data_IF_397145876777
#
_entry.id   IF_397145876777
#
_cell.length_a   1.000
_cell.length_b   1.000
_cell.length_c   1.000
_cell.angle_alpha   90.00
_cell.angle_beta   90.00
_cell.angle_gamma   90.00
#
_symmetry.space_group_name_H-M   'P 1'
#
loop_
_entity.id
_entity.type
_entity.pdbx_description
1 polymer ?
#
# COMPACT_ATOMS: atom_id res chain seq x y z
N UNK A 1 -9.04 -2.51 4.14
CA UNK A 1 -9.67 -3.23 4.82
C UNK A 1 -11.35 -2.74 4.90
N UNK A 2 -12.18 -3.72 4.87
CA UNK A 2 -14.00 -3.52 4.71
C UNK A 2 -14.29 -2.60 5.88
N UNK A 3 -15.76 -2.29 5.89
CA UNK A 3 -16.75 -2.14 6.84
C UNK A 3 -17.09 -3.08 7.77
N UNK A 4 -16.69 -3.66 9.08
CA UNK A 4 -17.67 -4.88 9.89
C UNK A 4 -18.59 -4.47 9.87
N UNK A 5 -19.54 -3.12 9.52
CA UNK A 5 -20.81 -3.23 9.29
C UNK A 5 -21.40 -3.70 8.06
N UNK A 6 -20.22 -3.21 6.76
CA UNK A 6 -20.78 -3.80 5.08
C UNK A 6 -20.69 -5.31 5.54
N UNK A 7 -19.37 -5.70 5.96
CA UNK A 7 -19.39 -7.58 6.24
C UNK A 7 -20.82 -7.91 6.85
N UNK A 8 -21.35 -7.25 8.06
CA UNK A 8 -22.13 -8.32 8.56
C UNK A 8 -23.47 -8.04 7.95
N UNK A 9 -24.02 -7.11 7.26
CA UNK A 9 -24.85 -6.42 6.33
C UNK A 9 -25.05 -7.19 4.57
N UNK A 10 -23.59 -7.60 4.64
CA UNK A 10 -23.74 -8.16 3.35
C UNK A 10 -22.85 -9.28 2.76
N UNK A 11 -22.89 -10.35 3.69
CA UNK A 11 -21.76 -11.40 4.24
C UNK A 11 -21.40 -12.16 2.65
N UNK A 12 -22.78 -12.70 1.87
CA UNK A 12 -22.94 -13.27 0.67
C UNK A 12 -22.51 -12.34 -0.23
N UNK A 13 -22.46 -11.19 -0.37
CA UNK A 13 -21.49 -10.58 -1.29
C UNK A 13 -19.84 -10.20 -1.44
N UNK A 14 -19.49 -10.41 0.28
CA UNK A 14 -17.88 -10.15 0.71
C UNK A 14 -17.71 -11.67 0.09
N UNK A 15 -18.25 -12.92 0.30
CA UNK A 15 -18.16 -14.40 0.17
C UNK A 15 -17.87 -14.53 -1.26
N UNK A 16 -18.94 -13.56 -2.14
CA UNK A 16 -19.09 -13.52 -3.46
C UNK A 16 -17.66 -13.10 -4.33
N UNK A 17 -17.06 -12.21 -3.31
CA UNK A 17 -16.15 -10.95 -3.59
C UNK A 17 -14.64 -11.73 -4.01
N UNK A 18 -14.90 -12.55 -2.56
CA UNK A 18 -13.75 -13.66 -2.22
C UNK A 18 -13.39 -14.89 -3.07
N UNK A 19 -14.31 -15.28 -3.58
CA UNK A 19 -14.62 -16.01 -4.61
C UNK A 19 -13.97 -15.75 -5.88
N UNK A 20 -14.33 -14.42 -6.33
CA UNK A 20 -14.00 -13.81 -7.64
C UNK A 20 -12.32 -13.66 -7.36
N UNK A 21 -11.88 -13.46 -6.37
CA UNK A 21 -10.21 -13.44 -6.04
C UNK A 21 -9.54 -14.89 -5.87
N UNK A 22 -10.49 -16.12 -6.23
CA UNK A 22 -9.93 -17.07 -5.73
C UNK A 22 -9.19 -17.52 -4.39
N UNK A 23 -9.62 -16.81 -3.57
CA UNK A 23 -9.19 -17.13 -2.43
C UNK A 23 -10.26 -17.74 -0.98
N UNK A 24 -10.84 -18.64 -1.56
CA UNK A 24 -11.83 -19.89 -0.69
C UNK A 24 -11.15 -19.82 0.48
N UNK A 25 -10.23 -20.28 1.18
CA UNK A 25 -9.50 -20.43 2.63
C UNK A 25 -10.18 -19.17 3.49
N UNK A 26 -10.49 -18.31 2.59
CA UNK A 26 -10.79 -16.90 3.74
C UNK A 26 -12.05 -17.10 3.88
N UNK A 27 -12.99 -17.86 2.91
CA UNK A 27 -14.37 -18.19 3.23
C UNK A 27 -14.83 -18.17 4.50
N UNK A 28 -14.86 -18.96 5.11
CA UNK A 28 -14.96 -19.14 6.92
C UNK A 28 -14.63 -18.02 7.35
N UNK A 29 -13.64 -17.03 7.23
CA UNK A 29 -13.51 -15.93 8.22
C UNK A 29 -14.60 -14.76 8.34
N UNK A 30 -15.30 -15.27 7.25
CA UNK A 30 -16.82 -14.10 6.91
C UNK A 30 -17.78 -14.22 8.11
N UNK A 31 -18.01 -15.86 8.38
CA UNK A 31 -18.56 -16.25 9.13
C UNK A 31 -18.43 -15.91 10.98
N UNK A 32 -17.06 -16.00 11.03
CA UNK A 32 -16.33 -16.04 12.49
C UNK A 32 -15.99 -14.58 12.71
N UNK A 33 -16.09 -13.88 11.98
CA UNK A 33 -15.73 -12.60 12.41
C UNK A 33 -17.10 -11.82 12.53
N UNK A 34 -18.26 -12.41 11.75
CA UNK A 34 -19.81 -11.76 12.20
C UNK A 34 -19.84 -12.36 13.93
N UNK A 35 -19.69 -13.66 14.22
CA UNK A 35 -19.86 -14.18 15.65
C UNK A 35 -19.25 -13.43 16.14
N UNK A 36 -17.89 -13.16 16.12
CA UNK A 36 -16.99 -12.27 17.22
C UNK A 36 -17.50 -11.02 16.97
N UNK A 37 -18.13 -10.35 16.17
CA UNK A 37 -18.74 -8.99 16.33
C UNK A 37 -19.68 -8.96 17.22
N UNK A 38 -20.99 -10.10 16.68
CA UNK A 38 -21.64 -10.17 17.99
C UNK A 38 -21.53 -10.16 19.74
N UNK A 39 -20.73 -11.24 19.83
CA UNK A 39 -20.19 -10.92 21.00
C UNK A 39 -19.28 -10.24 21.82
N UNK A 40 -18.89 -9.31 20.82
CA UNK A 40 -18.14 -8.25 21.01
C UNK A 40 -18.85 -7.24 21.81
N UNK A 41 -19.85 -6.88 20.49
CA UNK A 41 -20.84 -6.05 21.18
C UNK A 41 -22.04 -6.39 22.09
N UNK A 42 -22.04 -7.57 22.56
CA UNK A 42 -22.61 -8.23 23.74
C UNK A 42 -21.91 -7.68 25.14
N UNK A 43 -20.64 -7.87 24.62
CA UNK A 43 -19.31 -8.13 26.05
C UNK A 43 -19.85 -6.03 26.44
N UNK A 44 -19.49 -5.10 25.63
CA UNK A 44 -19.14 -4.15 25.58
C UNK A 44 -20.77 -3.42 25.93
N UNK A 45 -22.10 -3.66 25.79
CA UNK A 45 -23.15 -3.32 26.28
C UNK A 45 -23.20 -4.05 27.65
N UNK A 46 -22.49 -5.02 28.60
CA UNK A 46 -22.64 -5.34 29.42
C UNK A 46 -21.47 -4.95 30.50
N UNK A 47 -20.59 -4.53 29.89
CA UNK A 47 -19.58 -3.52 30.63
C UNK A 47 -20.15 -2.04 30.86
N UNK A 48 -21.12 -1.87 29.81
CA UNK A 48 -21.67 -0.47 30.11
C UNK A 48 -22.74 -0.47 30.99
N UNK A 49 -23.14 -1.55 31.21
CA UNK A 49 -24.68 -1.97 32.03
C UNK A 49 -24.42 -1.86 33.63
N UNK A 50 -22.99 -2.88 34.05
CA UNK A 50 -22.51 -3.50 34.72
C UNK A 50 -21.74 -1.91 35.73
N UNK A 51 -20.90 -0.96 34.60
CA UNK A 51 -20.14 0.09 35.06
C UNK A 51 -21.60 1.21 35.34
N UNK A 52 -22.42 1.22 34.80
CA UNK A 52 -23.49 1.85 34.93
C UNK A 52 -24.47 1.63 36.62
N UNK A 53 -24.46 0.18 36.78
CA UNK A 53 -25.10 0.38 38.19
C UNK A 53 -24.42 0.23 39.04
N UNK A 54 -23.03 0.05 38.93
CA UNK A 54 -21.82 0.24 40.15
C UNK A 54 -21.48 1.74 40.54
N UNK A 55 -21.93 2.48 38.99
CA UNK A 55 -22.16 4.03 39.69
C UNK A 55 -23.35 4.28 40.28
N UNK A 56 -23.95 3.31 40.21
CA UNK A 56 -25.49 3.95 40.92
C UNK A 56 -25.42 3.26 42.92
N UNK A 57 -25.46 2.48 42.61
CA UNK A 57 -24.72 1.41 43.81
C UNK A 57 -24.14 2.69 44.83
N UNK A 58 -22.52 3.05 44.44
CA UNK A 58 -21.91 3.77 44.94
C UNK A 58 -22.30 4.95 45.35
N UNK A 59 -23.19 5.50 44.46
CA UNK A 59 -24.11 7.00 44.85
C UNK A 59 -25.17 6.65 45.72
N UNK A 60 -25.52 5.49 46.04
CA UNK A 60 -27.01 5.33 46.49
C UNK A 60 -25.66 5.06 47.93
N UNK A 61 -24.71 4.50 48.48
CA UNK A 61 -24.28 4.57 49.91
C UNK A 61 -23.88 6.04 50.26
N UNK A 62 -23.97 7.32 49.52
CA UNK A 62 -23.49 8.36 50.22
C UNK A 62 -24.46 8.92 50.79
N UNK A 63 -25.99 8.80 50.92
CA UNK A 63 -26.76 9.34 51.94
C UNK A 63 -27.08 8.00 52.89
N UNK A 64 -26.71 6.62 52.88
CA UNK A 64 -26.73 5.37 53.81
C UNK A 64 -25.13 6.04 54.91
N UNK A 65 -24.55 6.72 54.32
CA UNK A 65 -23.35 6.70 55.37
C UNK A 65 -23.61 8.18 56.19
N UNK A 66 -24.79 9.30 55.77
CA UNK A 66 -24.98 10.09 56.38
C UNK A 66 -25.69 9.83 57.59
N UNK A 67 -27.01 8.97 57.09
CA UNK A 67 -27.75 8.50 57.70
C UNK A 67 -26.94 7.43 58.91
N UNK A 68 -26.38 6.74 59.04
CA UNK A 68 -25.57 5.78 60.02
C UNK A 68 -24.84 6.78 60.32
N UNK A 69 -24.26 7.83 59.95
CA UNK A 69 -23.59 8.75 61.31
C UNK A 69 -24.68 9.89 62.22
N UNK A 70 -25.54 9.66 61.72
CA UNK A 70 -26.71 10.39 62.36
C UNK A 70 -27.82 9.52 63.84
N UNK A 71 -27.68 8.75 62.99
CA UNK A 71 -28.79 7.49 63.70
C UNK A 71 -27.89 7.20 65.28
N UNK A 72 -28.53 6.88 66.08
CA UNK A 72 -28.65 6.26 67.73
C UNK A 72 -29.55 5.19 68.05
N UNK A 73 -30.18 4.69 67.25
CA UNK A 73 -30.95 3.12 67.91
C UNK A 73 -29.65 2.67 67.17
N UNK A 74 -29.43 1.25 67.94
CA UNK A 74 -28.46 0.29 67.57
C UNK A 74 -29.07 -0.41 66.52
N UNK A 75 -30.43 -0.69 66.33
CA UNK A 75 -30.60 -1.84 65.59
C UNK A 75 -31.01 -1.16 64.33
N UNK A 76 -31.50 -0.30 64.02
CA UNK A 76 -31.72 0.75 62.68
C UNK A 76 -29.98 0.56 62.28
N UNK A 77 -28.54 1.45 63.16
CA UNK A 77 -27.63 1.14 62.57
C UNK A 77 -26.88 0.03 61.56
N UNK A 78 -26.94 -1.49 62.69
CA UNK A 78 -27.16 -2.25 62.07
C UNK A 78 -27.88 -2.56 60.74
N UNK A 79 -29.08 -2.23 60.59
CA UNK A 79 -30.06 -2.41 59.16
C UNK A 79 -28.86 -1.30 58.21
N UNK A 80 -28.88 -0.48 58.45
CA UNK A 80 -28.05 0.88 57.08
C UNK A 80 -26.70 -0.05 56.85
N UNK A 81 -26.03 -0.62 58.06
CA UNK A 81 -24.53 -1.15 57.93
C UNK A 81 -25.03 -2.07 56.95
N UNK A 82 -25.52 -3.03 57.18
CA UNK A 82 -26.09 -4.45 56.22
C UNK A 82 -26.19 -3.78 54.67
N UNK A 83 -27.07 -2.59 54.94
CA UNK A 83 -27.20 -2.19 53.19
C UNK A 83 -26.10 -1.90 52.41
N UNK A 84 -25.30 -1.02 53.38
CA UNK A 84 -23.73 -0.36 52.62
C UNK A 84 -22.92 -1.75 52.54
N UNK A 85 -22.78 -2.42 53.05
CA UNK A 85 -22.00 -3.95 52.91
C UNK A 85 -22.43 -4.28 51.72
N UNK A 86 -24.07 -4.97 51.39
CA UNK A 86 -24.75 -5.58 50.34
C UNK A 86 -24.00 -4.42 49.36
N UNK A 87 -24.32 -3.68 49.46
CA UNK A 87 -23.77 -2.80 47.74
C UNK A 87 -22.66 -2.78 48.21
N UNK A 88 -21.79 -2.49 48.85
CA UNK A 88 -20.35 -2.85 48.67
C UNK A 88 -19.55 -4.46 47.92
N UNK A 89 -20.43 -5.15 48.54
CA UNK A 89 -20.50 -6.52 47.76
C UNK A 89 -20.72 -6.48 46.49
N UNK A 90 -22.22 -5.76 45.83
CA UNK A 90 -22.49 -5.62 44.40
C UNK A 90 -21.77 -5.32 43.88
N UNK A 91 -21.21 -4.27 44.29
CA UNK A 91 -20.02 -2.94 43.46
C UNK A 91 -18.92 -4.20 43.03
N UNK A 92 -18.14 -4.40 44.34
CA UNK A 92 -17.54 -5.52 44.03
C UNK A 92 -17.52 -6.29 42.87
N UNK A 93 -18.31 -7.71 42.77
CA UNK A 93 -18.89 -8.58 41.88
C UNK A 93 -19.21 -7.98 40.60
N UNK A 94 -20.09 -6.69 40.23
CA UNK A 94 -19.74 -6.13 38.98
C UNK A 94 -18.34 -5.44 38.50
N UNK A 95 -17.56 -5.03 39.75
CA UNK A 95 -16.05 -4.49 38.93
C UNK A 95 -15.35 -5.91 38.72
N UNK A 96 -15.65 -6.96 39.51
CA UNK A 96 -14.53 -8.24 39.11
C UNK A 96 -15.80 -8.93 37.78
N UNK A 97 -16.53 -8.87 37.58
CA UNK A 97 -17.16 -9.32 36.57
C UNK A 97 -16.98 -8.82 35.00
N UNK A 98 -17.14 -7.16 35.52
CA UNK A 98 -16.56 -6.30 34.32
C UNK A 98 -15.64 -6.39 33.81
N UNK A 99 -13.92 -6.70 34.87
CA UNK A 99 -12.70 -6.84 34.55
C UNK A 99 -12.32 -8.35 33.72
N UNK A 100 -13.05 -9.21 34.14
CA UNK A 100 -13.54 -11.03 33.57
C UNK A 100 -13.53 -9.93 31.61
N UNK A 101 -14.88 -9.42 31.65
CA UNK A 101 -15.66 -9.14 30.00
C UNK A 101 -14.66 -8.12 29.44
N UNK A 102 -14.29 -7.15 30.42
CA UNK A 102 -12.94 -6.30 29.43
C UNK A 102 -11.96 -7.13 28.77
N UNK A 103 -11.19 -8.02 29.36
CA UNK A 103 -10.34 -9.07 28.68
C UNK A 103 -10.75 -10.10 27.74
N UNK A 104 -12.29 -10.34 27.77
CA UNK A 104 -12.95 -10.87 26.78
C UNK A 104 -13.33 -9.85 26.05
N UNK A 105 -13.41 -9.00 25.79
CA UNK A 105 -13.53 -7.56 24.69
C UNK A 105 -12.46 -7.35 24.11
N UNK A 106 -11.08 -7.62 24.80
CA UNK A 106 -9.86 -7.14 24.39
C UNK A 106 -9.15 -8.27 23.22
N UNK A 107 -9.74 -9.39 23.61
CA UNK A 107 -9.42 -10.55 22.75
C UNK A 107 -9.86 -10.46 21.19
N UNK A 108 -11.43 -10.51 21.87
CA UNK A 108 -12.55 -10.60 20.71
C UNK A 108 -11.81 -9.42 19.51
N UNK A 109 -11.36 -7.87 19.93
CA UNK A 109 -11.25 -7.34 19.53
C UNK A 109 -10.37 -7.25 18.52
N UNK A 110 -9.14 -8.11 19.34
CA UNK A 110 -7.70 -8.36 18.47
C UNK A 110 -8.14 -8.99 17.47
N UNK A 111 -8.82 -10.66 17.74
CA UNK A 111 -9.12 -11.49 16.74
C UNK A 111 -10.04 -10.92 15.55
N UNK A 112 -10.94 -9.81 15.57
CA UNK A 112 -11.92 -9.30 14.73
C UNK A 112 -11.13 -8.47 13.65
N UNK A 113 -9.94 -7.81 14.26
CA UNK A 113 -8.91 -6.93 13.60
C UNK A 113 -8.61 -7.75 12.66
N UNK A 114 -7.66 -8.79 12.83
CA UNK A 114 -6.63 -9.74 12.34
C UNK A 114 -7.68 -10.61 11.05
N UNK A 115 -8.72 -10.16 11.67
CA UNK A 115 -9.54 -11.44 9.96
C UNK A 115 -9.89 -10.43 9.36
N UNK A 116 -10.24 -8.93 10.22
CA UNK A 116 -10.55 -8.09 9.04
C UNK A 116 -9.44 -7.23 7.89
N UNK A 117 -8.45 -7.77 8.21
CA UNK A 117 -6.90 -7.22 8.08
C UNK A 117 -6.93 -8.34 6.51
N UNK A 118 -7.24 -9.50 6.84
CA UNK A 118 -7.21 -10.75 5.98
C UNK A 118 -8.32 -10.62 4.77
N UNK A 119 -9.57 -10.31 5.17
CA UNK A 119 -10.91 -10.13 4.19
C UNK A 119 -10.07 -9.34 3.53
N UNK A 120 -10.36 -9.55 1.85
CA UNK A 120 -9.43 -8.42 1.12
C UNK A 120 -10.95 -7.35 0.70
N UNK A 121 -10.74 -6.34 -0.27
CA UNK A 121 -11.60 -5.03 -0.34
C UNK A 121 -12.48 -5.85 -1.77
N UNK A 122 -13.63 -4.92 -1.66
CA UNK A 122 -14.63 -5.45 -2.73
C UNK A 122 -13.47 -4.73 -3.66
N UNK A 123 -13.58 -5.68 -5.09
CA UNK A 123 -13.19 -5.29 -6.06
C UNK A 123 -14.21 -4.81 -7.05
N UNK A 124 -13.43 -3.42 -8.20
CA UNK A 124 -14.48 -2.89 -9.32
C UNK A 124 -15.50 -3.79 -9.86
N UNK A 125 -16.34 -3.53 -10.41
CA UNK A 125 -17.69 -4.59 -11.13
C UNK A 125 -17.16 -4.37 -12.51
N UNK A 126 -15.85 -3.45 -12.54
CA UNK A 126 -15.14 -3.86 -14.25
C UNK A 126 -13.81 -4.88 -14.62
N UNK A 127 -13.06 -5.09 -12.85
CA UNK A 127 -12.51 -5.84 -13.11
C UNK A 127 -12.79 -7.51 -13.58
N UNK A 128 -11.50 -7.23 -14.51
CA UNK A 128 -11.53 -8.89 -14.91
C UNK A 128 -11.68 -9.94 -14.37
N UNK A 129 -12.06 -10.98 -14.43
CA UNK A 129 -12.10 -12.15 -13.71
C UNK A 129 -11.09 -13.00 -13.51
N UNK A 130 -10.37 -13.57 -13.42
CA UNK A 130 -9.22 -14.15 -13.14
C UNK A 130 -8.41 -15.23 -12.25
N UNK A 131 -8.12 -16.33 -12.09
CA UNK A 131 -7.16 -16.81 -11.01
C UNK A 131 -5.78 -16.27 -11.31
N UNK A 132 -5.00 -15.93 -11.78
CA UNK A 132 -3.89 -15.14 -11.71
C UNK A 132 -3.47 -14.69 -13.54
N UNK A 133 -2.11 -13.82 -13.17
CA UNK A 133 -1.62 -12.92 -13.72
C UNK A 133 -1.95 -13.17 -15.47
N UNK A 134 -1.69 -14.02 -16.03
CA UNK A 134 -1.84 -14.80 -17.43
C UNK A 134 -3.57 -14.43 -17.91
N UNK A 135 -4.39 -13.93 -16.78
CA UNK A 135 -6.08 -13.71 -17.40
C UNK A 135 -6.22 -12.21 -17.27
N UNK A 136 -4.67 -11.34 -17.63
CA UNK A 136 -4.74 -9.77 -17.18
C UNK A 136 -5.61 -9.45 -18.65
N UNK A 137 -5.79 -8.60 -18.91
CA UNK A 137 -6.35 -8.48 -20.14
C UNK A 137 -5.88 -6.95 -21.00
N UNK A 138 -5.43 -6.86 -21.82
CA UNK A 138 -4.73 -5.98 -22.70
C UNK A 138 -6.00 -4.88 -23.13
N UNK A 139 -6.05 -3.57 -22.94
CA UNK A 139 -6.68 -2.41 -22.97
C UNK A 139 -6.68 -1.96 -24.19
N UNK A 140 -5.06 -1.24 -24.34
CA UNK A 140 -4.84 -0.29 -25.45
C UNK A 140 -3.37 -0.13 -25.62
N UNK A 141 -2.82 -0.12 -27.02
CA UNK A 141 -1.20 0.20 -26.91
C UNK A 141 -1.23 1.78 -27.30
N UNK A 142 -0.10 2.40 -26.91
CA UNK A 142 0.32 3.59 -27.27
C UNK A 142 1.91 3.74 -27.65
N UNK A 143 2.37 3.95 -29.27
CA UNK A 143 2.99 3.70 -30.11
C UNK A 143 3.17 2.18 -30.73
N UNK A 144 4.13 2.31 -31.99
CA UNK A 144 4.14 0.85 -32.36
C UNK A 144 5.40 0.59 -31.75
N UNK A 145 5.41 -0.87 -31.81
CA UNK A 145 5.99 -1.81 -31.35
C UNK A 145 7.34 -2.28 -32.71
N UNK A 146 8.59 -1.85 -32.45
CA UNK A 146 9.73 -1.84 -33.64
C UNK A 146 10.37 -3.31 -33.00
N UNK A 147 10.98 -4.36 -34.13
CA UNK A 147 12.13 -5.09 -33.96
C UNK A 147 12.54 -4.32 -35.23
N UNK A 148 13.94 -3.95 -34.57
CA UNK A 148 15.47 -3.45 -35.54
C UNK A 148 15.75 -5.02 -36.08
N UNK A 149 16.68 -4.88 -37.07
CA UNK A 149 16.90 -5.36 -38.30
C UNK A 149 18.56 -6.50 -37.48
N UNK A 150 18.42 -6.00 -36.69
CA UNK A 150 19.98 -6.46 -36.17
C UNK A 150 19.88 -7.19 -34.54
N UNK A 151 20.57 -7.90 -34.12
CA UNK A 151 20.58 -8.65 -32.45
C UNK A 151 20.35 -7.61 -31.52
N UNK A 152 19.23 -7.64 -30.66
CA UNK A 152 19.87 -6.61 -29.95
C UNK A 152 20.13 -7.61 -28.72
N UNK A 153 21.78 -7.33 -27.73
CA UNK A 153 22.13 -8.24 -26.67
C UNK A 153 21.19 -7.88 -25.56
N UNK A 154 21.43 -8.51 -24.69
CA UNK A 154 20.91 -8.58 -23.23
C UNK A 154 21.40 -7.73 -22.73
N UNK A 155 20.51 -6.49 -21.74
CA UNK A 155 20.22 -5.26 -21.12
C UNK A 155 22.19 -5.35 -20.19
N UNK A 156 22.34 -6.31 -19.96
CA UNK A 156 23.44 -6.05 -18.71
C UNK A 156 24.68 -5.95 -19.71
N UNK A 157 24.65 -6.93 -20.71
CA UNK A 157 26.06 -6.54 -21.89
C UNK A 157 25.88 -5.02 -22.67
N UNK A 158 24.69 -4.66 -22.81
CA UNK A 158 24.90 -3.42 -23.15
C UNK A 158 25.19 -2.32 -22.46
N UNK A 159 24.88 -2.77 -21.46
CA UNK A 159 25.13 -1.68 -20.24
C UNK A 159 26.93 -2.12 -19.75
N UNK A 160 27.63 -3.07 -19.34
CA UNK A 160 28.70 -3.56 -19.78
C UNK A 160 29.42 -3.34 -20.93
N UNK A 161 29.01 -2.68 -22.42
CA UNK A 161 29.48 -2.22 -23.41
C UNK A 161 30.03 -0.77 -22.96
N UNK A 162 29.12 -0.28 -22.24
CA UNK A 162 29.75 1.10 -21.92
C UNK A 162 30.24 1.48 -20.39
N UNK A 163 30.84 0.35 -20.22
CA UNK A 163 31.59 0.02 -18.60
C UNK A 163 30.79 0.58 -17.98
N UNK A 164 29.29 0.32 -17.69
CA UNK A 164 28.22 0.89 -16.93
C UNK A 164 27.46 0.07 -16.24
N UNK A 165 28.23 -0.61 -15.76
CA UNK A 165 27.19 -1.90 -14.69
C UNK A 165 28.81 -2.81 -14.11
N UNK A 166 28.38 -3.18 -12.41
CA UNK A 166 29.19 -4.11 -11.87
C UNK A 166 28.47 -4.84 -11.11
N UNK A 167 28.32 -6.04 -11.58
CA UNK A 167 27.36 -7.51 -10.61
C UNK A 167 28.46 -7.92 -10.31
N UNK A 168 29.59 -8.21 -10.45
CA UNK A 168 30.34 -8.89 -9.56
C UNK A 168 30.54 -8.48 -8.24
N UNK A 169 31.20 -6.81 -8.49
CA UNK A 169 31.44 -6.02 -7.01
C UNK A 169 30.46 -6.20 -6.45
N UNK A 170 29.03 -5.46 -6.86
CA UNK A 170 28.04 -6.03 -6.01
C UNK A 170 27.66 -7.26 -5.41
N UNK A 171 27.79 -8.37 -6.25
CA UNK A 171 27.38 -9.69 -5.65
C UNK A 171 28.57 -9.84 -4.11
N UNK A 172 30.14 -9.43 -4.44
CA UNK A 172 30.76 -9.22 -3.28
C UNK A 172 30.37 -8.08 -1.93
N UNK A 173 29.88 -7.19 -2.19
CA UNK A 173 29.28 -6.09 -0.56
C UNK A 173 28.11 -6.61 -0.43
N UNK A 174 27.38 -6.70 -1.16
CA UNK A 174 25.94 -7.49 -1.06
C UNK A 174 24.81 -8.52 -0.86
N UNK A 175 25.60 -9.17 -2.24
CA UNK A 175 24.98 -10.35 -2.25
C UNK A 175 24.86 -9.88 -3.90
N UNK A 176 23.58 -11.68 -4.33
CA UNK A 176 23.35 -11.27 -5.39
C UNK A 176 21.57 -10.20 -5.76
N UNK A 177 21.42 -9.52 -6.82
CA UNK A 177 19.90 -8.68 -6.75
C UNK A 177 20.60 -7.36 -6.20
N UNK A 178 21.75 -7.20 -6.36
CA UNK A 178 22.46 -5.44 -6.47
C UNK A 178 23.29 -5.40 -7.05
N UNK A 179 23.40 -4.07 -7.43
CA UNK A 179 24.19 -3.69 -8.64
C UNK A 179 25.09 -2.39 -8.46
N UNK A 180 26.18 -2.11 -9.25
CA UNK A 180 26.64 -0.34 -9.38
C UNK A 180 26.18 0.04 -10.64
N UNK A 181 25.90 1.35 -10.61
CA UNK A 181 25.58 1.66 -12.37
C UNK A 181 27.40 2.46 -12.25
N UNK A 182 27.43 2.82 -13.21
CA UNK A 182 28.95 3.24 -13.43
C UNK A 182 28.38 4.57 -15.14
N UNK A 183 28.80 5.37 -15.03
CA UNK A 183 29.45 6.56 -16.01
C UNK A 183 28.25 6.81 -17.07
N UNK A 184 28.21 6.76 -17.82
CA UNK A 184 27.21 7.69 -18.56
C UNK A 184 25.38 6.63 -18.33
N UNK A 185 25.87 5.22 -17.95
CA UNK A 185 24.56 4.39 -17.56
C UNK A 185 24.16 5.23 -16.22
N UNK A 186 24.59 5.30 -15.12
CA UNK A 186 24.28 5.68 -14.21
C UNK A 186 23.97 7.39 -13.85
N UNK A 187 24.80 8.23 -15.56
CA UNK A 187 23.66 9.41 -15.43
C UNK A 187 22.35 9.27 -15.93
N UNK A 188 22.48 8.56 -16.87
CA UNK A 188 20.93 8.19 -17.42
C UNK A 188 19.72 7.78 -16.66
N UNK A 189 20.62 6.78 -15.73
CA UNK A 189 19.18 6.81 -14.60
C UNK A 189 19.08 7.52 -13.77
N UNK A 190 19.95 8.86 -13.42
CA UNK A 190 19.52 10.01 -12.66
C UNK A 190 18.60 10.81 -13.40
N UNK A 191 18.68 11.02 -14.93
CA UNK A 191 18.67 11.66 -15.85
C UNK A 191 16.78 11.32 -15.89
N UNK A 192 16.35 10.07 -15.68
CA UNK A 192 15.23 9.35 -16.18
C UNK A 192 14.62 10.08 -14.77
N UNK A 193 14.97 10.07 -13.55
CA UNK A 193 14.63 10.17 -12.18
C UNK A 193 14.67 11.44 -12.05
N UNK A 194 14.99 12.90 -12.76
CA UNK A 194 15.27 14.43 -12.80
C UNK A 194 13.83 14.31 -13.57
N UNK A 195 14.35 14.04 -14.64
CA UNK A 195 12.96 14.18 -15.98
C UNK A 195 11.81 14.30 -15.54
N UNK A 196 11.16 12.86 -14.86
CA UNK A 196 9.86 12.29 -14.28
C UNK A 196 9.57 12.95 -13.18
N UNK A 197 10.77 13.71 -12.12
CA UNK A 197 10.29 14.48 -10.96
C UNK A 197 9.43 15.72 -11.77
N UNK A 198 10.38 16.51 -12.77
CA UNK A 198 9.89 17.90 -13.06
C UNK A 198 8.67 17.60 -14.32
N UNK A 199 8.38 16.78 -14.82
CA UNK A 199 7.48 16.00 -15.28
C UNK A 199 5.89 16.14 -14.56
N UNK A 200 6.18 15.57 -13.18
CA UNK A 200 5.32 15.69 -12.05
C UNK A 200 5.04 16.85 -11.81
N UNK A 201 6.21 17.75 -11.31
CA UNK A 201 5.74 18.90 -10.56
C UNK A 201 4.87 19.70 -12.04
N UNK A 202 5.54 19.72 -12.74
CA UNK A 202 4.51 20.28 -14.12
C UNK A 202 3.14 20.14 -14.52
N UNK A 203 3.06 18.63 -13.70
CA UNK A 203 1.51 18.52 -14.21
C UNK A 203 0.36 18.54 -12.22
N UNK A 204 0.94 19.12 -11.83
CA UNK A 204 0.70 19.81 -10.69
C UNK A 204 0.83 19.04 -9.25
N UNK A 205 1.70 17.89 -8.96
CA UNK A 205 1.73 17.54 -8.06
C UNK A 205 3.02 18.36 -7.41
N UNK A 206 2.92 18.06 -6.03
CA UNK A 206 3.64 18.48 -4.83
C UNK A 206 4.65 17.33 -4.68
N UNK A 207 5.76 17.61 -5.06
CA UNK A 207 6.94 17.27 -4.57
C UNK A 207 7.48 16.90 -3.61
N UNK A 208 7.68 15.55 -2.68
CA UNK A 208 7.87 15.05 -1.67
C UNK A 208 9.00 14.63 -1.15
N UNK A 209 10.12 14.44 -0.28
CA UNK A 209 11.36 13.72 0.10
C UNK A 209 10.40 13.47 1.66
N UNK A 210 10.16 11.78 1.49
CA UNK A 210 9.60 11.17 2.89
C UNK A 210 10.68 10.69 3.33
N UNK A 211 10.30 9.99 4.72
CA UNK A 211 11.19 9.12 5.57
C UNK A 211 11.30 7.60 4.84
N UNK A 212 12.68 7.25 4.79
CA UNK A 212 12.85 5.78 4.08
C UNK A 212 12.50 4.78 4.83
N UNK A 213 11.87 4.83 6.23
CA UNK A 213 11.99 4.19 7.79
C UNK A 213 10.40 4.43 7.46
N UNK A 214 9.44 3.08 8.22
CA UNK A 214 8.31 3.45 9.08
C UNK A 214 7.98 2.60 10.28
N UNK A 215 7.25 2.51 10.96
CA UNK A 215 6.48 2.18 11.88
C UNK A 215 5.82 0.37 11.32
N UNK A 216 6.12 -0.55 11.97
CA UNK A 216 5.11 -1.88 12.15
C UNK A 216 3.61 -1.28 11.61
N UNK A 217 3.19 -0.52 12.43
CA UNK A 217 1.30 0.07 12.64
C UNK A 217 0.92 0.78 10.91
N UNK A 218 2.22 1.88 10.61
CA UNK A 218 2.29 2.16 8.95
C UNK A 218 2.12 0.66 8.05
N UNK A 219 2.96 0.27 8.27
CA UNK A 219 3.22 -1.19 7.52
C UNK A 219 2.07 -1.95 7.50
N UNK A 220 1.84 -2.25 8.64
CA UNK A 220 0.04 -3.00 8.17
C UNK A 220 -1.33 -2.13 7.73
N UNK A 221 -0.98 -1.17 7.72
CA UNK A 221 -2.02 0.01 7.42
C UNK A 221 -2.19 0.13 5.97
N UNK A 222 -0.60 -0.23 5.26
CA UNK A 222 -0.83 0.37 3.97
C UNK A 222 -0.48 -0.95 2.51
N UNK A 223 -0.17 -2.19 3.65
CA UNK A 223 -0.15 -3.08 2.40
C UNK A 223 -0.81 -4.47 3.66
N UNK A 224 -1.11 -5.78 2.70
CA UNK A 224 -1.13 -6.59 3.48
C UNK A 224 -0.11 -7.86 4.35
N UNK A 225 -0.50 -9.09 5.24
CA UNK A 225 0.19 -9.72 5.96
C UNK A 225 1.09 -9.96 5.15
N UNK A 226 0.17 -11.02 4.19
CA UNK A 226 1.51 -11.73 3.12
C UNK A 226 2.67 -11.00 2.74
N UNK A 227 1.96 -9.42 1.67
CA UNK A 227 2.83 -8.79 1.20
C UNK A 227 4.32 -8.56 2.38
N UNK A 228 3.88 -7.87 2.92
CA UNK A 228 4.83 -7.69 4.50
C UNK A 228 5.99 -8.68 4.68
N UNK A 229 5.10 -10.01 4.50
CA UNK A 229 6.48 -10.78 4.95
C UNK A 229 7.55 -10.76 3.66
N UNK A 230 7.09 -10.95 2.52
CA UNK A 230 7.42 -11.54 1.15
C UNK A 230 8.16 -10.40 0.86
N UNK A 231 8.22 -8.78 1.43
CA UNK A 231 8.50 -7.57 0.96
C UNK A 231 9.23 -7.06 1.58
N UNK A 232 9.42 -6.80 2.92
CA UNK A 232 9.86 -6.01 3.89
C UNK A 232 10.88 -6.14 4.78
N UNK A 233 11.86 -5.14 4.78
CA UNK A 233 13.18 -5.33 5.53
C UNK A 233 12.75 -4.93 6.40
N UNK A 234 13.05 -5.38 7.98
CA UNK A 234 12.81 -4.72 9.34
C UNK A 234 14.49 -4.55 9.79
N UNK A 235 14.57 -3.59 10.87
CA UNK A 235 15.44 -3.26 11.11
C UNK A 235 15.34 -4.21 12.63
N UNK A 236 16.66 -4.74 13.05
CA UNK A 236 16.37 -6.06 14.44
C UNK A 236 16.74 -5.47 15.55
N UNK A 237 15.95 -5.07 16.80
CA UNK A 237 15.99 -4.54 18.02
C UNK A 237 14.78 -3.37 17.35
N UNK A 238 14.73 -3.05 16.59
CA UNK A 238 13.75 -2.05 16.22
C UNK A 238 12.71 -2.28 15.57
N UNK A 239 10.83 -1.29 15.97
CA UNK A 239 10.01 -0.89 15.43
C UNK A 239 10.14 -0.54 14.13
N UNK A 240 10.97 -0.36 13.36
CA UNK A 240 11.52 0.20 11.84
C UNK A 240 11.90 -0.83 10.55
N UNK A 241 11.08 -0.28 10.09
CA UNK A 241 10.84 -1.54 8.24
C UNK A 241 11.64 -0.42 7.26
N UNK A 242 12.61 -0.83 6.55
CA UNK A 242 12.62 -0.01 5.58
C UNK A 242 11.43 0.02 4.52
N UNK A 243 11.06 0.93 3.45
CA UNK A 243 9.97 1.17 2.51
C UNK A 243 10.25 0.33 1.18
N UNK A 244 9.46 -0.44 0.83
CA UNK A 244 9.35 -0.97 -0.34
C UNK A 244 8.68 -0.34 -1.37
N UNK A 245 8.44 1.25 -1.19
CA UNK A 245 7.85 2.04 -2.33
C UNK A 245 7.82 3.50 -1.38
N UNK A 246 8.00 4.58 -1.98
CA UNK A 246 7.51 5.75 -1.15
C UNK A 246 6.02 6.03 -0.76
N UNK A 247 5.03 4.94 -1.67
CA UNK A 247 4.00 4.68 -1.05
C UNK A 247 3.69 4.77 0.31
N UNK A 248 4.34 4.04 0.98
CA UNK A 248 3.92 3.76 2.06
C UNK A 248 3.77 4.94 3.08
N UNK A 249 4.87 5.56 3.45
CA UNK A 249 5.35 6.64 4.25
C UNK A 249 4.78 8.22 3.74
N UNK A 250 4.58 8.12 2.48
CA UNK A 250 3.32 9.12 2.08
C UNK A 250 2.38 8.61 2.17
N UNK A 251 1.44 7.98 2.47
CA UNK A 251 0.12 7.72 3.25
C UNK A 251 0.43 7.78 4.78
N UNK A 252 1.48 7.11 5.20
CA UNK A 252 1.90 7.10 6.46
C UNK A 252 1.73 8.23 6.90
N UNK A 253 1.72 9.19 6.36
CA UNK A 253 1.90 10.55 6.91
C UNK A 253 0.94 11.30 7.48
N UNK A 254 -0.44 10.45 6.84
CA UNK A 254 -1.95 11.18 7.04
C UNK A 254 -2.27 10.09 8.23
N UNK A 255 -1.67 9.44 9.11
CA UNK A 255 -2.45 8.50 10.22
C UNK A 255 -2.92 9.59 11.12
N UNK A 256 -4.13 9.16 11.19
CA UNK A 256 -4.97 9.56 13.02
C UNK A 256 -5.04 10.86 12.57
N UNK A 257 -5.30 11.49 11.04
CA UNK A 257 -5.81 12.41 10.67
C UNK A 257 -6.90 12.88 9.86
N UNK A 258 -7.53 14.30 9.96
CA UNK A 258 -8.78 14.37 9.76
C UNK A 258 -8.35 15.69 8.41
N UNK A 259 -8.56 15.46 7.70
CA UNK A 259 -7.99 16.50 6.39
C UNK A 259 -9.35 17.33 6.02
N UNK A 260 -9.09 18.82 5.70
CA UNK A 260 -9.60 19.74 5.32
C UNK A 260 -10.01 19.50 3.75
N UNK A 261 -11.50 18.92 3.52
CA UNK A 261 -12.06 18.74 1.69
C UNK A 261 -11.76 19.80 1.32
N UNK A 262 -11.61 21.13 1.38
CA UNK A 262 -11.57 22.01 0.32
C UNK A 262 -10.33 22.23 -0.22
N UNK A 263 -9.44 20.96 0.74
CA UNK A 263 -7.68 20.94 0.23
C UNK A 263 -7.62 19.78 -0.83
N UNK A 264 -8.96 19.36 -0.98
CA UNK A 264 -8.89 17.91 -1.72
C UNK A 264 -8.92 18.02 -3.38
N UNK A 265 -8.14 17.05 -4.20
CA UNK A 265 -7.27 16.52 -3.84
C UNK A 265 -5.91 17.05 -3.37
N UNK A 266 -5.10 15.86 -2.92
CA UNK A 266 -3.58 16.06 -2.62
C UNK A 266 -3.31 15.30 -3.17
N UNK A 267 -2.39 15.36 -4.64
CA UNK A 267 -1.33 15.11 -5.42
C UNK A 267 -0.48 15.22 -5.07
N UNK A 268 0.48 14.14 -4.91
CA UNK A 268 2.15 14.05 -4.19
C UNK A 268 2.82 13.13 -5.10
N UNK A 269 4.09 13.56 -5.66
CA UNK A 269 5.01 12.58 -6.01
C UNK A 269 6.01 12.69 -5.02
N UNK A 270 6.91 11.58 -5.05
CA UNK A 270 8.12 11.23 -4.55
C UNK A 270 8.99 10.61 -5.13
N UNK A 271 10.21 10.77 -4.85
CA UNK A 271 11.54 9.91 -4.80
C UNK A 271 11.46 9.20 -3.56
N UNK A 272 12.14 7.94 -3.72
CA UNK A 272 12.39 7.14 -2.90
C UNK A 272 13.38 6.00 -3.54
N UNK A 273 14.76 5.36 -2.42
CA UNK A 273 14.84 4.33 -2.54
C UNK A 273 13.75 3.07 -2.03
N UNK A 274 14.27 2.12 -2.41
CA UNK A 274 12.80 0.23 -2.48
C UNK A 274 13.75 -0.18 -2.23
N UNK A 275 13.51 -0.71 -1.20
CA UNK A 275 14.19 -1.77 -0.86
C UNK A 275 13.29 -3.57 -0.44
N UNK A 276 13.23 -4.31 -1.25
CA UNK A 276 12.18 -5.55 -1.30
C UNK A 276 13.28 -6.87 -1.03
N UNK A 277 12.92 -7.45 -0.21
CA UNK A 277 12.80 -9.14 -0.79
C UNK A 277 13.23 -9.55 -1.49
N UNK A 278 12.18 -9.95 -2.34
CA UNK A 278 11.71 -10.51 -3.50
C UNK A 278 11.23 -12.03 -2.85
N UNK A 279 11.44 -12.22 -2.15
CA UNK A 279 10.98 -13.50 -1.78
C UNK A 279 10.10 -14.43 -2.84
N UNK A 280 10.73 -15.93 -3.37
CA UNK A 280 9.54 -16.44 -3.95
C UNK A 280 9.39 -16.10 -5.59
N UNK A 281 10.38 -15.13 -6.00
CA UNK A 281 10.74 -14.74 -6.88
C UNK A 281 11.80 -15.84 -8.07
N UNK A 282 10.98 -16.55 -9.21
CA UNK A 282 11.70 -17.13 -9.61
C UNK A 282 11.58 -16.89 -10.96
N UNK A 283 12.54 -16.79 -12.09
CA UNK A 283 12.67 -16.99 -13.42
C UNK A 283 13.82 -16.64 -14.31
N UNK A 284 13.74 -16.61 -15.54
CA UNK A 284 14.91 -16.45 -16.82
C UNK A 284 15.05 -15.19 -17.23
N UNK A 285 14.08 -14.58 -16.89
CA UNK A 285 13.71 -13.02 -17.48
C UNK A 285 14.10 -12.51 -16.21
N UNK A 286 13.88 -13.02 -14.93
CA UNK A 286 14.77 -11.99 -13.80
C UNK A 286 16.15 -11.89 -13.48
N UNK A 287 17.14 -12.29 -14.49
CA UNK A 287 18.11 -11.95 -14.27
C UNK A 287 18.47 -10.42 -14.51
N UNK A 288 19.73 -9.67 -14.18
CA UNK A 288 20.49 -8.73 -14.24
C UNK A 288 19.39 -7.47 -13.53
N UNK A 289 18.86 -6.72 -13.95
CA UNK A 289 18.30 -5.49 -13.12
C UNK A 289 17.04 -5.32 -12.90
N UNK A 290 15.85 -6.84 -13.93
CA UNK A 290 14.94 -6.47 -13.80
C UNK A 290 14.30 -6.93 -12.40
N UNK A 291 14.55 -7.98 -11.80
CA UNK A 291 14.12 -8.04 -10.29
C UNK A 291 15.65 -7.48 -8.90
N UNK A 292 15.88 -6.57 -8.20
CA UNK A 292 16.60 -6.58 -7.34
C UNK A 292 16.23 -5.89 -6.15
N UNK A 293 16.80 -6.66 -5.29
CA UNK A 293 16.51 -6.06 -3.71
C UNK A 293 16.43 -4.63 -3.28
N UNK A 294 17.63 -3.38 -4.64
CA UNK A 294 17.64 -2.14 -3.84
C UNK A 294 17.05 -1.45 -5.30
N UNK A 295 16.30 -0.41 -5.41
CA UNK A 295 16.49 0.24 -6.56
C UNK A 295 15.61 1.95 -5.76
N UNK A 296 15.55 2.71 -6.89
CA UNK A 296 14.69 4.25 -6.88
C UNK A 296 13.41 4.13 -7.78
N UNK A 297 12.67 4.82 -7.48
CA UNK A 297 11.40 5.00 -7.50
C UNK A 297 11.16 6.43 -7.59
N UNK A 298 10.29 7.13 -8.52
CA UNK A 298 9.18 8.11 -8.87
C UNK A 298 8.04 7.85 -8.38
N UNK A 299 7.31 7.93 -7.48
CA UNK A 299 6.15 7.51 -7.12
C UNK A 299 4.99 8.45 -7.43
N UNK A 300 3.56 8.27 -8.18
CA UNK A 300 2.85 9.73 -8.00
C UNK A 300 1.54 8.73 -6.37
N UNK A 301 1.11 9.69 -5.96
CA UNK A 301 -0.07 9.41 -4.48
C UNK A 301 -0.86 10.35 -4.77
N UNK A 302 -2.09 10.02 -4.37
CA UNK A 302 -3.16 10.71 -4.65
C UNK A 302 -3.94 10.32 -3.35
N UNK A 303 -4.59 11.34 -2.79
CA UNK A 303 -5.87 11.47 -1.41
C UNK A 303 -6.66 12.38 -1.69
N UNK A 304 -7.92 11.44 -2.14
CA UNK A 304 -8.82 12.38 -2.41
C UNK A 304 -10.50 11.83 -1.70
N UNK A 305 -11.39 12.71 -2.64
CA UNK A 305 -12.63 12.25 -2.18
C UNK A 305 -13.19 10.84 -2.63
N UNK A 306 -14.33 10.43 -2.16
CA UNK A 306 -14.40 8.77 -2.73
C UNK A 306 -15.27 9.11 -4.09
N UNK A 307 -16.08 9.74 -4.20
CA UNK A 307 -16.65 10.15 -5.95
C UNK A 307 -15.14 10.52 -7.29
N UNK A 308 -14.22 10.88 -6.52
CA UNK A 308 -13.24 11.29 -7.25
C UNK A 308 -11.86 10.12 -8.03
N UNK A 309 -12.13 9.04 -6.84
CA UNK A 309 -11.01 8.16 -6.93
C UNK A 309 -11.22 7.46 -8.59
N UNK A 310 -12.27 7.11 -9.14
CA UNK A 310 -11.79 6.36 -10.36
C UNK A 310 -11.60 7.90 -11.86
N UNK A 311 -11.65 8.67 -11.38
CA UNK A 311 -11.54 9.43 -12.68
C UNK A 311 -9.64 10.08 -12.18
N UNK A 312 -9.18 9.72 -10.86
CA UNK A 312 -7.95 10.10 -10.63
C UNK A 312 -7.36 8.61 -11.20
N UNK A 313 -7.84 7.63 -10.45
CA UNK A 313 -7.39 6.46 -11.64
C UNK A 313 -6.94 6.73 -13.08
N UNK A 314 -7.58 7.15 -13.75
CA UNK A 314 -8.01 7.08 -15.04
C UNK A 314 -6.73 7.94 -15.22
N UNK A 315 -6.39 9.28 -14.71
CA UNK A 315 -5.56 9.88 -15.31
C UNK A 315 -4.25 9.78 -14.60
N UNK A 316 -4.12 8.94 -13.60
CA UNK A 316 -3.01 8.15 -13.02
C UNK A 316 -2.05 7.59 -14.40
N UNK A 317 -2.80 6.28 -14.54
CA UNK A 317 -2.22 5.57 -15.32
C UNK A 317 -1.88 6.16 -16.67
N UNK A 318 -2.61 6.93 -17.19
CA UNK A 318 -2.24 8.07 -18.91
C UNK A 318 -1.24 8.48 -18.50
N UNK A 319 -0.63 9.51 -17.14
CA UNK A 319 0.80 10.14 -16.74
C UNK A 319 1.65 9.55 -16.85
N UNK A 320 1.74 7.88 -16.63
CA UNK A 320 2.74 7.13 -16.55
C UNK A 320 2.59 6.57 -18.35
N UNK A 321 2.30 6.58 -18.70
CA UNK A 321 2.14 6.35 -20.45
C UNK A 321 2.56 7.66 -21.43
N UNK A 322 2.00 9.23 -21.12
CA UNK A 322 2.53 9.68 -21.30
C UNK A 322 4.21 10.08 -21.43
N UNK A 323 4.31 9.83 -19.45
CA UNK A 323 6.08 10.13 -19.94
C UNK A 323 6.90 9.11 -20.42
N UNK A 324 6.31 7.80 -20.55
CA UNK A 324 7.00 6.66 -21.40
C UNK A 324 7.21 7.21 -22.87
N UNK A 325 5.95 7.67 -23.63
CA UNK A 325 5.74 7.88 -24.83
C UNK A 325 6.46 9.33 -25.10
N UNK A 326 6.33 10.16 -23.77
CA UNK A 326 7.66 11.19 -24.14
C UNK A 326 9.19 10.90 -24.66
N UNK A 327 9.02 9.88 -23.77
CA UNK A 327 10.71 9.17 -24.51
C UNK A 327 10.92 8.28 -25.55
N UNK A 328 10.52 7.75 -26.17
CA UNK A 328 9.64 7.38 -27.48
C UNK A 328 9.62 5.84 -27.29
N UNK A 329 8.91 5.39 -26.17
CA UNK A 329 9.52 3.90 -25.84
C UNK A 329 7.62 3.65 -26.11
N UNK A 330 7.32 2.86 -26.57
CA UNK A 330 6.16 2.21 -26.99
C UNK A 330 5.79 1.18 -25.44
N UNK A 331 4.13 1.31 -25.50
CA UNK A 331 3.68 0.93 -23.92
C UNK A 331 2.21 0.35 -24.30
N UNK A 332 1.67 -0.47 -23.27
CA UNK A 332 0.69 -1.09 -23.03
C UNK A 332 -0.11 -0.45 -21.96
N UNK A 333 -1.69 -0.75 -21.73
CA UNK A 333 -2.18 -1.14 -20.64
C UNK A 333 -2.63 -2.14 -20.64
N UNK A 334 -2.34 -2.68 -19.42
CA UNK A 334 -2.97 -4.14 -18.97
C UNK A 334 -3.90 -4.06 -17.33
N UNK A 335 -4.99 -4.11 -17.92
CA UNK A 335 -6.32 -4.14 -16.90
C UNK A 335 -5.63 -6.18 -16.33
N UNK A 336 -5.36 -5.57 -14.77
CA UNK A 336 -5.12 -6.63 -13.75
C UNK A 336 -6.91 -7.45 -13.37
N UNK A 337 -6.43 -9.02 -13.07
CA UNK A 337 -7.88 -9.13 -12.99
C UNK A 337 -7.50 -9.61 -11.40
N UNK A 338 -8.94 -10.40 -11.11
CA UNK A 338 -9.07 -10.70 -9.71
C UNK A 338 -8.61 -10.73 -8.86
N UNK A 339 -7.50 -12.38 -9.40
CA UNK A 339 -6.55 -13.43 -8.64
C UNK A 339 -5.03 -12.45 -8.89
N UNK A 340 -4.74 -11.98 -9.85
CA UNK A 340 -3.98 -10.88 -9.77
C UNK A 340 -3.99 -9.69 -8.54
N UNK A 341 -4.73 -8.69 -8.35
CA UNK A 341 -5.09 -8.05 -7.39
C UNK A 341 -4.60 -8.19 -6.21
N UNK A 342 -3.86 -7.56 -5.37
CA UNK A 342 -3.76 -7.45 -4.16
C UNK A 342 -5.26 -7.26 -2.98
N UNK A 343 -4.95 -7.68 -1.62
CA UNK A 343 -6.13 -7.56 -1.14
C UNK A 343 -6.66 -6.22 -0.81
N UNK A 344 -5.86 -5.07 -0.61
CA UNK A 344 -6.16 -3.85 -0.38
C UNK A 344 -6.72 -3.15 -1.43
N UNK A 345 -6.69 -3.52 -3.04
CA UNK A 345 -6.82 -2.92 -4.51
C UNK A 345 -8.44 -3.07 -4.68
N UNK A 346 -8.90 -1.90 -5.36
CA UNK A 346 -10.02 -2.45 -5.62
C UNK A 346 -10.20 -2.55 -7.44
N UNK A 347 -8.82 -1.90 -7.59
CA UNK A 347 -8.81 -1.92 -9.13
C UNK A 347 -7.40 -1.61 -9.48
N UNK A 348 -6.87 -2.09 -10.46
CA UNK A 348 -5.20 -2.03 -11.03
C UNK A 348 -5.25 -2.39 -12.23
N UNK A 349 -4.33 -1.30 -12.91
CA UNK A 349 -3.72 -1.66 -14.37
C UNK A 349 -2.22 -1.46 -14.20
N UNK A 350 -1.26 -2.41 -14.83
CA UNK A 350 -0.22 -2.17 -15.66
C UNK A 350 0.12 -1.60 -16.58
N UNK A 351 1.20 -0.62 -16.73
CA UNK A 351 1.18 -0.39 -18.38
C UNK A 351 2.85 -1.05 -18.26
N UNK A 352 3.04 -1.67 -19.33
CA UNK A 352 4.11 -2.63 -19.94
C UNK A 352 4.81 -1.75 -21.07
N UNK A 353 6.17 -2.03 -21.37
CA UNK A 353 6.65 -1.30 -22.26
C UNK A 353 7.85 -2.49 -23.03
N UNK A 354 7.22 -2.18 -24.62
CA UNK A 354 7.71 -3.06 -24.98
C UNK A 354 9.24 -3.58 -24.93
N UNK A 355 9.38 -4.47 -25.50
CA UNK A 355 11.04 -5.29 -25.29
C UNK A 355 10.94 -5.47 -26.78
N UNK A 356 12.07 -4.95 -27.50
CA UNK A 356 12.08 -5.55 -29.12
C UNK A 356 13.00 -7.29 -29.62
N UNK A 357 13.85 -7.13 -27.84
CA UNK A 357 14.61 -8.19 -27.49
C UNK A 357 13.96 -9.60 -27.76
N UNK A 358 12.87 -9.11 -26.61
CA UNK A 358 12.11 -10.35 -26.48
C UNK A 358 10.54 -10.68 -27.25
N UNK A 359 10.48 -9.48 -28.59
CA UNK A 359 9.10 -9.17 -28.90
C UNK A 359 8.10 -9.48 -27.90
N UNK A 360 8.23 -9.29 -26.61
CA UNK A 360 6.67 -8.70 -25.88
C UNK A 360 7.14 -7.45 -24.88
N UNK A 361 5.77 -7.59 -24.23
CA UNK A 361 5.74 -6.46 -23.37
C UNK A 361 6.04 -7.16 -22.16
N UNK A 362 6.69 -6.36 -21.41
CA UNK A 362 6.93 -6.41 -19.64
C UNK A 362 6.30 -5.01 -18.97
N UNK A 363 6.17 -5.17 -17.30
CA UNK A 363 5.90 -4.49 -16.73
C UNK A 363 6.52 -3.56 -15.95
N UNK A 364 6.70 -2.35 -16.38
CA UNK A 364 7.53 -1.16 -16.19
C UNK A 364 6.65 -0.41 -14.65
N UNK A 365 5.32 -0.04 -15.01
CA UNK A 365 4.23 0.85 -13.96
C UNK A 365 3.25 0.28 -13.77
N UNK A 366 2.76 -0.16 -12.04
CA UNK A 366 1.68 -0.52 -11.58
C UNK A 366 0.70 0.61 -10.91
N UNK A 367 -0.43 0.70 -11.46
CA UNK A 367 -1.75 1.56 -11.36
C UNK A 367 -2.31 1.04 -10.41
N UNK A 368 -3.11 1.77 -8.75
CA UNK A 368 -3.68 1.43 -7.97
C UNK A 368 -4.86 1.89 -7.44
N UNK A 369 -6.52 1.45 -7.65
CA UNK A 369 -7.11 2.39 -6.63
C UNK A 369 -7.19 1.20 -5.40
N UNK A 370 -7.29 1.69 -4.08
CA UNK A 370 -7.10 1.33 -2.95
C UNK A 370 -8.77 1.63 -2.29
N UNK A 371 -9.23 2.27 -3.02
CA UNK A 371 -10.54 3.13 -2.29
C UNK A 371 -10.12 3.32 -0.78
N UNK A 372 -11.12 3.05 -0.13
CA UNK A 372 -10.70 3.27 1.75
C UNK A 372 -9.92 2.49 2.58
N UNK A 373 -9.57 1.75 1.78
CA UNK A 373 -8.99 0.48 2.43
C UNK A 373 -7.70 0.71 3.56
N UNK A 374 -6.73 1.68 3.07
CA UNK A 374 -5.59 2.54 3.84
C UNK A 374 -6.34 3.18 4.51
N UNK A 375 -6.89 4.22 4.29
CA UNK A 375 -7.48 5.14 4.84
C UNK A 375 -8.48 4.64 6.28
N UNK A 376 -8.80 3.57 6.04
CA UNK A 376 -9.47 3.31 7.28
C UNK A 376 -8.96 2.27 8.16
N UNK A 377 -7.63 2.03 7.64
CA UNK A 377 -6.53 0.54 8.55
C UNK A 377 -5.78 2.40 9.39
N UNK A 378 -5.46 3.32 8.60
CA UNK A 378 -4.55 4.58 9.32
C UNK A 378 -5.88 5.43 10.04
N UNK A 379 -6.78 5.11 10.10
CA UNK A 379 -7.94 6.42 10.59
C UNK A 379 -7.77 7.68 9.52
N UNK A 380 -7.80 7.92 8.10
CA UNK A 380 -7.71 9.10 7.37
C UNK A 380 -9.12 9.39 6.85
N UNK A 381 -9.16 10.38 7.56
CA UNK A 381 -10.99 11.05 7.21
C UNK A 381 -10.40 12.47 6.57
N UNK A 382 -11.66 12.82 5.93
CA UNK A 382 -11.65 14.02 5.37
C UNK A 382 -13.37 14.71 6.05
N UNK A 383 -13.11 16.13 6.37
CA UNK A 383 -13.78 16.71 7.31
C UNK A 383 -14.59 17.37 5.88
N UNK A 384 -15.94 17.54 6.08
CA UNK A 384 -16.72 17.67 5.05
C UNK A 384 -16.92 19.24 5.22
N UNK A 385 -17.71 19.76 3.89
CA UNK A 385 -18.21 21.47 4.25
C UNK A 385 -19.83 21.30 5.65
N UNK A 386 -20.21 20.18 5.58
CA UNK A 386 -21.61 20.19 6.60
C UNK A 386 -20.92 19.49 7.92
N UNK A 387 -19.69 19.61 8.13
CA UNK A 387 -19.17 19.22 9.40
C UNK A 387 -18.65 17.83 9.57
N UNK A 388 -19.28 16.74 8.65
CA UNK A 388 -19.06 15.36 8.80
C UNK A 388 -17.98 14.71 8.38
N UNK A 389 -17.43 14.10 9.10
CA UNK A 389 -16.23 12.99 8.40
C UNK A 389 -16.55 11.91 7.74
N UNK A 390 -16.05 11.47 6.58
CA UNK A 390 -15.93 10.45 6.07
C UNK A 390 -14.07 10.00 5.95
N UNK A 391 -13.89 8.55 5.66
CA UNK A 391 -12.64 8.35 4.80
C UNK A 391 -12.42 8.60 3.43
N UNK A 392 -10.62 8.72 3.32
CA UNK A 392 -10.13 9.76 2.61
C UNK A 392 -10.53 7.56 0.98
N UNK A 393 -10.30 8.82 -0.20
CA UNK A 393 -9.83 7.44 -0.65
C UNK A 393 -8.10 7.41 -1.20
N UNK A 394 -7.46 6.67 -1.64
CA UNK A 394 -5.95 6.59 -1.87
C UNK A 394 -6.05 5.59 -3.03
N UNK A 395 -4.71 6.32 -4.23
CA UNK A 395 -4.68 5.86 -5.14
C UNK A 395 -3.03 6.15 -5.18
N UNK A 396 -2.25 5.34 -6.20
CA UNK A 396 -0.84 5.36 -6.24
C UNK A 396 -0.64 4.66 -7.90
N UNK A 397 0.54 5.16 -8.69
CA UNK A 397 1.14 4.93 -9.40
C UNK A 397 2.71 5.13 -9.83
N UNK A 398 3.19 4.03 -9.60
CA UNK A 398 4.36 4.22 -10.22
C UNK A 398 4.68 5.05 -11.45
N UNK A 399 5.70 6.71 -11.26
CA UNK A 399 6.17 7.16 -12.55
C UNK A 399 6.72 6.74 -13.45
N UNK A 400 7.99 6.40 -12.17
CA UNK A 400 9.21 5.60 -13.15
C UNK A 400 9.97 4.67 -12.24
N UNK A 401 10.37 3.83 -12.42
CA UNK A 401 11.45 2.53 -11.74
C UNK A 401 12.57 2.50 -12.12
N UNK A 402 13.65 3.26 -12.55
CA UNK A 402 14.53 3.13 -13.70
C UNK A 402 15.14 1.48 -13.75
N UNK A 403 14.97 1.17 -13.33
CA UNK A 403 15.73 -0.12 -13.71
C UNK A 403 14.74 -0.93 -14.79
N UNK A 404 13.68 -1.10 -14.66
CA UNK A 404 12.99 -1.71 -15.30
C UNK A 404 12.94 -0.48 -16.76
N UNK A 405 12.47 0.22 -16.43
CA UNK A 405 12.41 1.91 -17.57
C UNK A 405 13.42 1.49 -18.11
N UNK A 406 15.17 1.44 -17.67
CA UNK A 406 16.58 1.48 -18.75
C UNK A 406 16.50 0.03 -19.45
N UNK A 407 15.90 -1.08 -19.01
CA UNK A 407 15.84 -2.53 -19.82
C UNK A 407 15.14 -1.55 -21.30
N UNK A 408 13.97 -1.13 -21.10
CA UNK A 408 13.08 -0.71 -22.56
C UNK A 408 13.93 0.25 -23.05
N UNK A 409 14.26 1.00 -22.40
CA UNK A 409 14.86 2.39 -22.83
C UNK A 409 16.49 1.76 -23.78
N UNK A 410 17.12 1.16 -23.14
CA UNK A 410 18.43 0.32 -23.84
C UNK A 410 17.86 -0.16 -24.97
N UNK A 411 17.00 -1.32 -24.91
CA UNK A 411 16.52 -2.18 -26.41
C UNK A 411 16.01 -1.10 -27.41
N UNK A 412 14.73 -0.20 -26.72
CA UNK A 412 14.63 0.48 -27.68
C UNK A 412 15.36 1.74 -28.52
N UNK A 413 16.39 1.93 -27.72
CA UNK A 413 17.08 2.87 -28.28
C UNK A 413 19.06 2.60 -29.01
N UNK A 414 18.81 1.23 -28.64
CA UNK A 414 19.74 0.79 -29.27
C UNK A 414 20.18 1.28 -31.14
N UNK A 415 21.61 1.37 -31.27
CA UNK A 415 21.25 1.36 -32.84
C UNK A 415 22.59 0.12 -33.39
N UNK A 416 22.40 -0.05 -34.50
CA UNK A 416 23.49 -1.03 -35.01
C UNK A 416 24.47 -1.29 -34.60
N UNK A 417 25.41 0.04 -34.48
CA UNK A 417 26.69 0.17 -34.23
C UNK A 417 27.26 0.22 -32.63
N UNK A 418 25.96 -0.37 -31.91
CA UNK A 418 25.94 -0.02 -30.25
C UNK A 418 25.75 1.30 -29.67
N UNK A 419 25.53 2.03 -30.35
CA UNK A 419 25.35 3.35 -29.84
C UNK A 419 24.08 3.58 -29.39
N UNK A 420 23.34 4.27 -28.39
CA UNK A 420 22.10 4.33 -27.42
C UNK A 420 21.44 5.79 -27.95
N UNK A 421 20.78 6.26 -28.52
CA UNK A 421 19.93 7.49 -29.37
C UNK A 421 19.52 8.14 -27.59
N UNK A 422 19.74 9.72 -27.20
CA UNK A 422 19.02 10.17 -26.31
C UNK A 422 17.56 11.06 -26.37
N UNK A 423 16.40 10.44 -26.43
CA UNK A 423 15.64 11.04 -26.65
C UNK A 423 15.52 12.86 -26.27
N UNK A 424 15.19 13.80 -27.11
CA UNK A 424 14.89 15.29 -26.47
C UNK A 424 15.14 15.55 -25.32
N UNK A 425 14.14 15.25 -25.04
CA UNK A 425 13.55 15.36 -23.48
C UNK A 425 14.63 14.76 -22.30
N UNK A 426 15.29 13.88 -22.42
CA UNK A 426 16.11 13.43 -21.77
C UNK A 426 17.61 14.39 -21.41
N UNK A 427 17.75 14.81 -23.28
CA UNK A 427 18.70 15.59 -23.46
C UNK A 427 19.36 16.33 -22.29
N UNK A 428 18.33 17.69 -21.62
CA UNK A 428 18.83 18.58 -20.70
C UNK A 428 19.35 17.89 -19.41
N UNK A 429 18.72 16.57 -19.47
CA UNK A 429 19.22 16.21 -18.10
C UNK A 429 20.71 15.14 -18.26
N UNK A 430 21.01 14.99 -19.44
CA UNK A 430 22.23 14.26 -19.59
C UNK A 430 23.39 15.31 -20.21
N UNK A 431 22.90 16.70 -19.89
CA UNK A 431 23.97 17.38 -20.64
C UNK A 431 24.25 18.07 -21.82
N UNK A 432 22.90 17.92 -22.57
CA UNK A 432 23.08 17.93 -23.84
C UNK A 432 23.38 17.11 -24.54
N UNK A 433 23.84 15.64 -23.87
CA UNK A 433 24.11 14.50 -24.84
C UNK A 433 23.31 13.70 -25.96
N UNK A 434 23.46 13.80 -26.94
CA UNK A 434 22.14 13.39 -27.74
C UNK A 434 22.49 11.83 -28.44
N UNK A 435 23.80 11.33 -28.00
CA UNK A 435 23.89 9.61 -28.37
C UNK A 435 25.13 9.48 -27.26
N UNK A 436 24.95 8.46 -26.86
CA UNK A 436 25.98 7.65 -25.93
C UNK A 436 26.86 6.33 -26.69
N UNK A 437 28.39 6.54 -26.74
CA UNK A 437 29.00 5.50 -27.98
C UNK A 437 30.00 4.74 -26.38
N UNK A 438 29.62 3.36 -26.80
CA UNK A 438 30.22 2.24 -25.87
C UNK A 438 31.81 2.42 -26.41
N UNK A 439 31.92 2.66 -24.47
CA UNK A 439 33.39 2.43 -24.41
C UNK A 439 34.65 1.27 -24.80
N UNK A 440 33.89 0.20 -24.97
CA UNK A 440 34.18 -0.81 -25.25
C UNK A 440 33.63 -1.45 -26.49
N UNK A 441 34.22 -1.31 -27.74
CA UNK A 441 33.68 -2.01 -28.64
C UNK A 441 34.48 -3.75 -28.89
N UNK A 442 34.06 -4.37 -28.47
CA UNK A 442 34.15 -6.13 -28.60
C UNK A 442 34.23 -6.12 -30.42
N UNK A 443 35.51 -6.11 -30.40
CA UNK A 443 35.99 -6.76 -32.10
C UNK A 443 35.48 -7.80 -32.19
#
# INVERSE_FOLDING_TARGET
>A
MLDIKFVRENPDAVKENIKKKFQDAKLPLVDEVIEKDAKYRAALKEVEALKAARNKLSKANGPLFGQLKKCTDEAQKAEIQAQIDANNAAVKADADKTAELEKEEEALSARIQEIMYSIPQMIDPSVPIGPDDTYNVEAQRFGEPVVPDFPIPYHTEIMESFDGIDMDAAGRVAGNGFYYLLGNIARLHEAVLAYARDFMINKGFTYVIPPFMMHGNVVQGVMSFPEMDAMMYKIEGEDLYLIGTSEHTMIGRFIDQTLDESKMPLTLTSYSPCFRKEKGAHGIEERGIYRIHQFEKQEMIVVCRPEESADWYEKLWQMSVELFRSMEIPVRQLNCCSGDLADLKVKSCDIEAWSPRQQKYFEVCSCSNLGDAQARRLHIRIKGKDGKTYLAHTLNNTCVAPPRMLIAFLENHLQADGSVTIPEVLQPYMGGLKVMVPTNKKN
#
